data_IF_681223098829
#
_entry.id   IF_681223098829
#
_cell.length_a   1.000
_cell.length_b   1.000
_cell.length_c   1.000
_cell.angle_alpha   90.00
_cell.angle_beta   90.00
_cell.angle_gamma   90.00
#
_symmetry.space_group_name_H-M   'P 1'
#
loop_
_entity.id
_entity.type
_entity.pdbx_description
1 polymer ?
#
# COMPACT_ATOMS: atom_id res chain seq x y z
N UNK A 1 23.77 23.72 8.63
CA UNK A 1 24.72 22.81 8.04
C UNK A 1 24.23 21.07 8.19
N UNK A 2 23.88 20.67 6.93
CA UNK A 2 23.08 19.21 7.32
C UNK A 2 24.72 18.53 6.80
N UNK A 3 25.18 17.96 7.01
CA UNK A 3 26.28 17.26 6.84
C UNK A 3 25.77 15.89 5.72
N UNK A 4 25.31 16.01 4.30
CA UNK A 4 25.12 14.96 3.27
C UNK A 4 26.46 14.56 3.27
N UNK A 5 26.98 13.21 4.15
CA UNK A 5 28.06 12.41 3.92
C UNK A 5 27.87 11.88 2.85
N UNK A 6 29.55 12.08 1.92
CA UNK A 6 29.63 11.32 0.30
C UNK A 6 29.30 10.06 0.84
N UNK A 7 28.48 9.73 -0.51
CA UNK A 7 28.40 7.82 -0.75
C UNK A 7 29.64 6.94 -0.74
N UNK A 8 30.28 6.62 0.17
CA UNK A 8 31.21 5.85 0.26
C UNK A 8 30.89 3.98 -0.20
N UNK A 9 31.77 3.90 -1.34
CA UNK A 9 31.58 2.01 -1.42
C UNK A 9 32.36 1.43 -0.40
N UNK A 10 31.60 0.42 0.11
CA UNK A 10 31.86 0.14 1.26
C UNK A 10 31.49 -1.49 0.69
N UNK A 11 32.86 -2.55 0.17
CA UNK A 11 32.35 -3.63 -0.42
C UNK A 11 32.03 -4.53 0.52
N UNK A 12 31.97 -4.29 2.02
CA UNK A 12 31.99 -5.48 3.30
C UNK A 12 30.98 -5.08 4.39
N UNK A 13 29.74 -5.84 4.37
CA UNK A 13 28.66 -5.36 5.50
C UNK A 13 28.60 -5.48 6.64
N UNK A 14 29.96 -6.22 7.07
CA UNK A 14 30.75 -5.94 8.38
C UNK A 14 31.30 -4.67 8.39
N UNK A 15 32.11 -3.91 7.76
CA UNK A 15 32.77 -3.06 7.46
C UNK A 15 31.48 -1.77 7.62
N UNK A 16 30.40 -1.76 6.88
CA UNK A 16 29.51 -1.04 6.40
C UNK A 16 28.85 -0.81 8.37
N UNK A 17 28.28 -1.55 8.55
CA UNK A 17 28.06 -1.54 10.17
C UNK A 17 29.00 -0.63 11.06
N UNK A 18 30.15 -1.04 10.97
CA UNK A 18 30.97 -0.40 11.78
C UNK A 18 31.17 1.08 11.41
N UNK A 19 31.00 1.50 10.04
CA UNK A 19 31.31 2.97 9.61
C UNK A 19 29.85 3.62 9.97
N UNK A 20 28.92 2.77 9.75
CA UNK A 20 27.45 3.64 10.24
C UNK A 20 27.35 4.18 11.73
N UNK A 21 27.81 3.03 12.59
CA UNK A 21 28.32 3.14 13.78
C UNK A 21 29.00 4.72 14.30
N UNK A 22 29.88 4.79 13.28
CA UNK A 22 31.03 5.86 13.81
C UNK A 22 29.93 7.34 13.50
N UNK A 23 29.40 6.81 12.55
CA UNK A 23 28.78 8.40 11.29
C UNK A 23 27.40 8.40 12.72
N UNK A 24 26.63 7.59 13.27
CA UNK A 24 25.55 7.63 14.15
C UNK A 24 26.34 8.88 15.06
N UNK A 25 27.67 8.30 15.58
CA UNK A 25 28.21 8.91 16.95
C UNK A 25 28.85 10.73 16.51
N UNK A 26 29.02 10.44 15.35
CA UNK A 26 29.52 12.27 15.08
C UNK A 26 28.12 13.23 14.79
N UNK A 27 27.15 12.38 14.07
CA UNK A 27 25.62 13.35 13.91
C UNK A 27 25.47 13.49 15.17
N UNK A 28 25.67 12.61 16.23
CA UNK A 28 25.08 13.09 17.78
C UNK A 28 25.97 14.08 18.72
N UNK A 29 27.42 13.88 18.30
CA UNK A 29 28.50 15.30 19.19
C UNK A 29 28.44 16.77 17.75
N UNK A 30 28.06 16.25 16.71
CA UNK A 30 27.88 17.45 15.99
C UNK A 30 26.77 18.73 16.40
N UNK A 31 25.26 18.29 16.90
CA UNK A 31 24.38 18.49 17.06
C UNK A 31 24.10 19.17 18.57
N UNK A 32 25.11 18.79 19.41
CA UNK A 32 25.73 19.65 20.27
C UNK A 32 26.22 21.14 20.30
N UNK A 33 26.60 21.56 19.23
CA UNK A 33 26.98 22.60 18.55
C UNK A 33 26.45 23.60 17.61
N UNK A 34 25.13 22.99 17.48
CA UNK A 34 24.00 23.55 16.11
C UNK A 34 22.53 23.97 16.63
N UNK A 35 22.71 24.66 17.87
CA UNK A 35 21.74 25.14 19.07
C UNK A 35 20.30 26.28 18.29
N UNK A 36 20.99 26.56 17.10
CA UNK A 36 20.44 27.53 16.38
C UNK A 36 19.02 27.50 14.88
N UNK A 37 19.14 26.32 14.74
CA UNK A 37 17.90 25.66 13.70
C UNK A 37 16.84 25.36 14.53
N UNK A 38 15.79 25.92 13.71
CA UNK A 38 14.32 25.44 14.26
C UNK A 38 13.74 24.22 13.97
N UNK A 39 14.10 23.78 12.64
CA UNK A 39 13.49 22.59 12.03
C UNK A 39 13.95 21.64 12.64
N UNK A 40 13.01 20.13 12.73
CA UNK A 40 13.69 18.82 12.94
C UNK A 40 14.17 17.88 11.67
N UNK A 41 15.21 18.22 11.27
CA UNK A 41 16.00 18.05 10.12
C UNK A 41 16.08 16.31 10.47
N UNK A 42 15.54 15.51 9.58
CA UNK A 42 16.19 14.26 9.36
C UNK A 42 17.31 14.42 8.46
N UNK A 43 18.55 13.39 9.17
CA UNK A 43 19.66 12.98 8.77
C UNK A 43 20.01 11.53 8.35
N UNK A 44 20.06 11.90 7.07
CA UNK A 44 20.02 9.95 6.35
C UNK A 44 21.89 9.31 6.21
N UNK A 45 21.86 8.90 7.13
CA UNK A 45 23.04 8.16 6.51
C UNK A 45 22.98 6.54 5.61
N UNK A 46 23.64 6.94 4.75
CA UNK A 46 23.57 5.72 3.92
C UNK A 46 24.63 5.38 2.83
N UNK A 47 25.00 3.64 2.94
CA UNK A 47 25.99 3.29 1.94
C UNK A 47 25.22 2.32 0.99
N UNK A 48 26.20 1.84 -0.13
CA UNK A 48 26.14 1.08 -1.24
C UNK A 48 27.04 0.22 0.14
N UNK A 49 26.16 -0.95 0.02
CA UNK A 49 26.06 -2.70 0.35
C UNK A 49 25.99 -3.67 -0.89
N UNK A 50 27.54 -5.19 -0.83
CA UNK A 50 26.89 -6.06 -1.60
C UNK A 50 25.01 -6.30 -1.09
N UNK A 51 24.79 -6.96 -2.50
CA UNK A 51 23.33 -7.91 -2.81
C UNK A 51 22.89 -8.09 -1.87
N UNK A 52 21.77 -8.36 -1.16
CA UNK A 52 20.91 -9.02 -0.04
C UNK A 52 19.64 -9.29 -0.47
N UNK A 53 18.93 -10.40 0.02
CA UNK A 53 17.48 -10.10 -0.64
C UNK A 53 16.89 -9.82 0.81
N UNK A 54 16.04 -8.53 0.05
CA UNK A 54 15.62 -7.64 0.87
C UNK A 54 14.43 -8.32 2.27
N UNK A 55 13.77 -9.27 1.58
CA UNK A 55 12.61 -9.73 2.59
C UNK A 55 13.28 -10.96 3.25
N UNK A 56 14.20 -11.40 2.96
CA UNK A 56 14.87 -12.58 4.05
C UNK A 56 15.61 -11.93 4.84
N UNK A 57 16.03 -11.14 4.69
CA UNK A 57 16.55 -9.99 5.61
C UNK A 57 15.80 -9.42 6.44
N UNK A 58 14.20 -8.87 6.04
CA UNK A 58 13.31 -8.42 6.78
C UNK A 58 12.70 -9.54 7.85
N UNK A 59 12.66 -10.25 7.17
CA UNK A 59 12.41 -11.41 8.44
C UNK A 59 13.16 -12.03 9.60
N UNK A 60 14.24 -11.80 9.20
CA UNK A 60 15.45 -12.27 10.39
C UNK A 60 15.23 -10.94 10.99
N UNK A 61 15.03 -10.26 11.22
CA UNK A 61 14.91 -9.09 12.13
C UNK A 61 14.04 -8.84 13.47
N UNK A 62 14.75 -8.85 14.59
CA UNK A 62 13.81 -9.49 15.87
C UNK A 62 12.80 -7.81 15.95
N UNK A 63 12.90 -6.86 15.80
CA UNK A 63 11.90 -5.53 15.65
C UNK A 63 10.73 -6.11 15.15
N UNK A 64 9.62 -5.49 15.95
CA UNK A 64 8.58 -5.87 15.50
C UNK A 64 7.55 -5.00 14.62
N UNK A 65 8.47 -3.71 14.45
CA UNK A 65 7.81 -2.70 13.49
C UNK A 65 8.53 -2.68 12.19
N UNK A 66 8.05 -3.35 11.18
CA UNK A 66 8.14 -3.54 10.10
C UNK A 66 7.89 -3.07 8.68
N UNK A 67 8.68 -2.41 7.68
CA UNK A 67 7.98 -1.96 6.77
C UNK A 67 8.31 -2.72 5.44
N UNK A 68 7.49 -3.48 4.59
CA UNK A 68 8.11 -3.62 3.20
C UNK A 68 7.46 -2.81 1.86
N UNK A 69 8.33 -2.48 0.68
CA UNK A 69 7.72 -2.14 -0.47
C UNK A 69 8.36 -2.48 -1.25
N UNK A 70 7.92 -2.93 -2.55
CA UNK A 70 8.21 -3.20 -3.77
C UNK A 70 7.29 -2.29 -4.81
N UNK A 71 8.11 -1.94 -5.94
CA UNK A 71 6.96 -1.27 -7.15
C UNK A 71 7.13 -1.99 -8.10
N UNK A 72 5.95 -2.37 -8.63
CA UNK A 72 5.81 -2.80 -9.80
C UNK A 72 6.52 -3.10 -11.19
N UNK A 73 6.97 -2.04 -11.32
CA UNK A 73 7.89 -2.38 -12.61
C UNK A 73 9.33 -2.77 -11.86
N UNK A 74 9.77 -3.23 -10.87
CA UNK A 74 11.22 -4.15 -10.19
C UNK A 74 12.09 -2.97 -10.33
N UNK A 75 11.97 -2.07 -10.14
CA UNK A 75 12.97 -0.93 -9.98
C UNK A 75 13.23 -0.56 -8.98
N UNK A 76 12.31 -0.02 -8.03
CA UNK A 76 12.64 0.15 -6.57
C UNK A 76 12.45 -1.00 -5.57
N UNK A 77 12.53 -1.42 -4.54
CA UNK A 77 12.56 -2.50 -2.94
C UNK A 77 12.99 -1.77 -2.28
N UNK A 78 12.29 -1.81 -0.85
CA UNK A 78 12.80 -1.03 0.21
C UNK A 78 12.20 -2.22 1.67
N UNK A 79 13.03 -2.84 2.14
CA UNK A 79 12.59 -3.66 3.92
C UNK A 79 12.79 -2.71 4.70
N UNK A 80 12.40 -1.89 5.87
CA UNK A 80 12.51 -1.07 6.85
C UNK A 80 11.84 -1.76 7.95
N UNK A 81 12.84 -1.30 9.23
CA UNK A 81 13.20 -2.33 10.59
C UNK A 81 13.02 -0.91 11.41
N UNK A 82 12.09 -0.90 12.71
CA UNK A 82 12.45 -0.18 13.58
C UNK A 82 11.80 1.67 12.88
N UNK A 83 11.81 2.31 14.23
CA UNK A 83 11.13 3.49 13.67
C UNK A 83 12.12 4.81 14.29
N UNK A 84 12.23 5.57 12.96
CA UNK A 84 13.18 6.60 13.23
C UNK A 84 11.86 8.06 14.18
N UNK A 85 10.77 8.34 12.55
CA UNK A 85 9.18 8.79 12.74
C UNK A 85 8.34 8.10 12.59
N UNK A 86 7.20 8.66 12.79
CA UNK A 86 6.10 7.86 13.30
C UNK A 86 5.27 9.52 13.06
N UNK A 87 4.31 9.44 12.34
CA UNK A 87 3.31 10.13 12.29
C UNK A 87 1.57 9.35 11.82
N UNK A 88 1.14 9.88 12.85
CA UNK A 88 0.04 9.08 13.04
C UNK A 88 -1.42 10.05 13.42
N UNK A 89 -2.72 9.52 13.07
CA UNK A 89 -4.05 9.93 13.58
C UNK A 89 -4.78 8.20 14.48
N UNK A 90 -5.45 8.73 15.14
CA UNK A 90 -6.00 7.36 15.74
C UNK A 90 -7.43 7.50 15.66
N UNK A 91 -8.30 8.49 15.64
CA UNK A 91 -9.98 8.93 15.48
C UNK A 91 -9.82 9.26 14.40
N UNK A 92 -9.74 10.52 14.03
CA UNK A 92 -9.13 11.41 12.72
C UNK A 92 -7.98 11.87 12.42
N UNK A 93 -8.24 12.39 11.09
CA UNK A 93 -6.88 13.28 10.60
C UNK A 93 -7.15 14.13 9.65
N UNK A 94 -5.93 15.09 9.50
CA UNK A 94 -6.59 15.90 8.51
C UNK A 94 -5.64 15.58 7.54
N UNK A 95 -5.53 16.04 6.53
CA UNK A 95 -4.94 15.66 5.10
C UNK A 95 -3.41 16.25 5.04
N UNK A 96 -4.11 18.24 4.93
CA UNK A 96 -3.06 19.20 5.18
C UNK A 96 -2.28 19.14 6.68
N UNK A 97 -2.70 18.42 7.35
CA UNK A 97 -2.27 18.36 8.63
C UNK A 97 -0.97 17.20 8.76
N UNK A 98 -1.39 16.24 8.06
CA UNK A 98 -0.65 14.80 7.70
C UNK A 98 0.63 15.25 6.19
N UNK A 99 0.50 15.89 5.65
CA UNK A 99 1.48 16.10 4.51
C UNK A 99 2.28 17.20 4.90
N UNK A 100 1.68 18.26 5.76
CA UNK A 100 2.20 19.41 6.24
C UNK A 100 3.22 18.71 7.62
N UNK A 101 2.89 18.01 8.18
CA UNK A 101 3.66 17.27 9.03
C UNK A 101 4.75 16.68 8.47
N UNK A 102 4.46 15.66 7.57
CA UNK A 102 5.97 14.66 6.89
C UNK A 102 6.68 15.67 6.29
N UNK A 103 6.16 16.69 5.41
CA UNK A 103 6.94 17.49 4.66
C UNK A 103 7.54 18.51 5.41
N UNK A 104 7.54 18.77 6.54
CA UNK A 104 8.51 19.51 7.59
C UNK A 104 9.89 18.85 8.28
N UNK A 105 9.45 17.62 8.21
CA UNK A 105 10.76 16.95 8.61
C UNK A 105 11.22 16.67 7.29
N UNK A 106 11.02 16.41 6.04
CA UNK A 106 11.75 16.01 5.17
C UNK A 106 12.33 17.05 4.49
N UNK A 107 13.73 17.43 4.73
CA UNK A 107 14.76 18.71 3.97
C UNK A 107 14.77 18.50 2.43
N UNK A 108 14.98 19.68 1.74
CA UNK A 108 15.46 19.74 0.78
C UNK A 108 16.77 18.69 0.42
N UNK A 109 17.53 18.57 1.69
CA UNK A 109 18.82 17.54 1.27
C UNK A 109 18.62 15.88 1.45
N UNK A 110 17.26 15.59 1.74
CA UNK A 110 16.76 14.81 1.92
C UNK A 110 15.78 13.81 1.24
N UNK A 111 15.85 13.91 -0.27
CA UNK A 111 15.76 13.47 -1.75
C UNK A 111 14.89 11.80 -1.28
N UNK A 112 16.03 11.38 -0.83
CA UNK A 112 15.94 9.74 -0.66
C UNK A 112 15.43 9.33 0.54
N UNK A 113 14.85 10.17 1.66
CA UNK A 113 14.21 9.82 2.92
C UNK A 113 12.40 9.55 2.22
N UNK A 114 11.83 8.69 2.97
CA UNK A 114 10.45 8.41 2.84
C UNK A 114 9.76 7.55 3.57
N UNK A 115 8.53 8.36 4.26
CA UNK A 115 7.85 7.90 5.10
C UNK A 115 6.98 7.28 4.15
N UNK A 116 6.73 5.75 5.05
CA UNK A 116 5.98 4.93 4.32
C UNK A 116 4.30 4.29 5.48
N UNK A 117 3.19 3.83 4.63
CA UNK A 117 1.84 3.71 5.23
C UNK A 117 1.30 3.99 4.81
N UNK A 118 -0.29 4.60 5.31
CA UNK A 118 -1.81 4.27 4.43
C UNK A 118 -2.69 5.18 5.34
N UNK A 119 -3.52 5.04 4.86
CA UNK A 119 -4.82 5.74 5.32
C UNK A 119 -6.13 4.98 5.07
N UNK A 120 -7.11 4.66 6.38
CA UNK A 120 -8.56 4.42 6.10
C UNK A 120 -9.45 4.39 5.12
N UNK A 121 -10.02 3.75 4.20
CA UNK A 121 -11.29 3.21 3.06
C UNK A 121 -12.04 4.72 3.74
N UNK A 122 -12.52 4.96 4.57
CA UNK A 122 -13.62 5.63 5.35
C UNK A 122 -13.43 6.55 6.51
N UNK A 123 -13.45 7.88 6.70
CA UNK A 123 -13.74 8.64 7.97
C UNK A 123 -14.74 8.26 8.77
N UNK A 124 -15.87 7.65 7.87
CA UNK A 124 -17.46 7.65 8.31
C UNK A 124 -17.97 6.67 9.31
N UNK A 125 -16.53 5.42 9.22
CA UNK A 125 -17.09 4.08 9.47
C UNK A 125 -16.17 3.73 11.13
N UNK A 126 -15.86 4.39 11.70
CA UNK A 126 -15.39 4.81 13.23
C UNK A 126 -16.58 3.55 13.57
N UNK A 127 -17.04 1.86 13.80
CA UNK A 127 -17.53 1.74 14.77
C UNK A 127 -16.79 1.52 15.83
N UNK A 128 -17.89 1.14 17.03
CA UNK A 128 -17.71 1.32 18.88
C UNK A 128 -16.87 -0.69 18.64
N UNK A 129 -16.51 -1.33 17.30
CA UNK A 129 -15.77 -2.60 18.15
C UNK A 129 -14.71 -2.08 16.93
N UNK A 130 -13.75 -1.85 17.34
CA UNK A 130 -12.81 -1.63 15.92
C UNK A 130 -11.65 -2.22 16.30
N UNK A 131 -11.91 -3.61 16.96
CA UNK A 131 -10.78 -4.49 17.69
C UNK A 131 -9.36 -4.59 16.71
N UNK A 132 -9.24 -5.36 15.51
CA UNK A 132 -8.47 -5.58 14.69
C UNK A 132 -7.58 -4.29 13.61
N UNK A 133 -8.21 -3.11 13.50
CA UNK A 133 -7.62 -1.95 12.96
C UNK A 133 -7.14 -0.78 13.69
N UNK A 134 -7.53 -1.00 14.97
CA UNK A 134 -7.28 0.27 16.06
C UNK A 134 -5.43 0.34 16.43
N UNK A 135 -4.45 -0.85 15.60
CA UNK A 135 -3.25 -0.38 15.72
C UNK A 135 -3.10 0.39 14.48
N UNK A 136 -3.74 0.52 13.71
CA UNK A 136 -3.05 1.41 12.38
C UNK A 136 -3.61 2.80 12.40
N UNK A 137 -4.65 2.80 13.20
CA UNK A 137 -5.61 4.21 13.47
C UNK A 137 -6.26 4.69 12.00
N UNK A 138 -6.66 5.86 11.64
CA UNK A 138 -6.96 6.50 10.61
C UNK A 138 -6.10 6.75 9.37
N UNK A 139 -4.82 7.07 10.19
CA UNK A 139 -3.52 7.22 8.90
C UNK A 139 -2.25 6.94 10.06
N UNK A 140 -1.25 6.44 9.00
CA UNK A 140 -0.14 5.93 9.93
C UNK A 140 0.91 5.96 8.71
N UNK A 141 2.21 6.64 9.21
CA UNK A 141 3.70 6.60 8.06
C UNK A 141 4.53 6.81 9.00
N UNK A 142 5.27 5.91 9.16
CA UNK A 142 6.82 5.05 9.46
C UNK A 142 7.61 5.73 8.83
N UNK A 143 8.77 5.97 9.41
CA UNK A 143 10.07 6.37 8.85
C UNK A 143 10.80 5.22 9.26
N UNK A 144 11.53 4.51 8.78
CA UNK A 144 11.98 3.60 9.08
C UNK A 144 13.53 3.47 9.75
N UNK A 145 13.80 3.32 11.39
CA UNK A 145 15.00 3.62 11.48
C UNK A 145 16.35 2.97 10.90
N UNK A 146 16.36 2.21 10.33
CA UNK A 146 17.49 1.21 9.49
C UNK A 146 16.22 1.12 7.99
N UNK A 147 17.04 0.72 7.02
CA UNK A 147 16.58 0.44 5.81
C UNK A 147 17.21 -0.33 4.69
N UNK A 148 16.91 -1.34 4.34
CA UNK A 148 17.52 -2.18 3.00
C UNK A 148 16.47 -1.48 2.30
N UNK A 149 17.38 -0.71 0.94
CA UNK A 149 16.67 -0.94 -0.52
C UNK A 149 17.85 -0.96 -1.20
N UNK A 150 16.55 -1.48 -2.34
CA UNK A 150 17.23 -1.58 -3.86
C UNK A 150 16.89 -0.49 -4.67
N UNK A 151 17.49 0.30 -5.43
CA UNK A 151 17.46 0.91 -6.62
C UNK A 151 17.51 0.17 -7.91
N UNK A 152 17.29 0.08 -9.31
CA UNK A 152 17.70 -0.93 -10.11
C UNK A 152 18.18 -1.81 -9.36
N UNK A 153 19.78 -2.27 -9.47
CA UNK A 153 20.68 -3.42 -8.94
C UNK A 153 21.70 -2.87 -7.89
N UNK A 154 21.69 -1.53 -7.40
CA UNK A 154 22.38 -1.32 -6.57
C UNK A 154 21.53 -1.09 -5.18
N UNK A 155 22.32 -1.98 -4.24
CA UNK A 155 21.65 -2.11 -3.04
C UNK A 155 22.24 -1.38 -1.61
N UNK A 156 21.81 -0.47 -0.79
CA UNK A 156 21.99 0.26 0.21
C UNK A 156 21.32 -0.34 2.06
N UNK A 157 22.49 0.16 2.43
CA UNK A 157 21.67 0.24 3.64
C UNK A 157 21.88 1.69 4.37
N UNK A 158 20.71 1.72 4.55
CA UNK A 158 20.81 3.42 5.29
C UNK A 158 20.06 3.15 6.70
N UNK A 159 20.44 4.72 7.72
CA UNK A 159 19.74 4.43 8.83
C UNK A 159 19.47 6.06 8.48
N UNK A 160 17.98 6.36 9.03
CA UNK A 160 17.89 8.02 9.49
C UNK A 160 17.65 8.42 11.10
N UNK A 161 18.27 9.29 11.56
CA UNK A 161 18.00 10.21 12.41
C UNK A 161 17.48 11.42 12.64
N UNK A 162 16.96 11.35 13.43
CA UNK A 162 16.39 12.75 14.09
C UNK A 162 16.31 13.51 15.36
N UNK A 163 18.30 13.95 15.18
CA UNK A 163 18.84 14.58 15.74
C UNK A 163 18.44 15.14 17.38
N UNK A 164 17.27 15.75 17.06
CA UNK A 164 16.61 16.39 18.22
C UNK A 164 15.54 15.44 18.82
N UNK A 165 15.49 14.03 18.38
CA UNK A 165 14.40 13.16 18.96
C UNK A 165 15.82 11.83 19.76
N UNK A 166 16.57 11.73 19.14
CA UNK A 166 17.81 10.81 19.30
C UNK A 166 18.84 11.05 20.12
N UNK A 167 18.95 12.55 20.25
CA UNK A 167 19.96 13.28 21.31
C UNK A 167 20.51 11.98 22.55
N UNK A 168 19.49 12.15 23.24
CA UNK A 168 19.47 11.28 24.74
C UNK A 168 19.33 10.07 24.24
N UNK A 169 19.14 8.53 23.41
CA UNK A 169 19.07 8.12 22.69
C UNK A 169 20.01 7.28 22.18
N UNK A 170 21.44 8.02 21.91
CA UNK A 170 22.72 7.22 21.50
C UNK A 170 22.81 5.96 21.40
N UNK A 171 22.72 5.96 22.94
CA UNK A 171 23.13 4.18 23.34
C UNK A 171 21.74 3.49 22.85
N UNK A 172 20.88 3.35 23.08
CA UNK A 172 19.84 2.48 22.30
C UNK A 172 19.66 2.41 20.51
N UNK A 173 20.40 3.46 19.85
CA UNK A 173 20.24 3.34 18.89
C UNK A 173 21.85 2.72 18.25
N UNK A 174 22.74 2.75 19.01
CA UNK A 174 23.68 1.70 18.80
C UNK A 174 23.64 0.42 18.82
N UNK A 175 22.89 0.24 20.16
CA UNK A 175 22.68 -1.45 20.49
C UNK A 175 21.29 -1.92 19.73
N UNK A 176 20.33 -0.70 19.40
CA UNK A 176 19.86 -1.49 17.69
C UNK A 176 20.29 -2.02 16.48
N UNK A 177 21.25 -0.46 16.09
CA UNK A 177 22.17 -1.36 15.08
C UNK A 177 22.68 -2.66 15.35
N UNK A 178 23.45 -2.75 16.26
CA UNK A 178 24.40 -3.94 16.39
C UNK A 178 23.15 -5.12 16.57
N UNK A 179 22.31 -5.18 16.63
CA UNK A 179 21.22 -6.01 16.44
C UNK A 179 20.46 -6.25 15.13
N UNK A 180 20.75 -5.13 14.13
CA UNK A 180 20.16 -5.71 12.40
C UNK A 180 21.39 -6.88 12.34
N UNK A 181 20.67 -7.68 11.53
CA UNK A 181 21.18 -9.05 11.19
C UNK A 181 21.53 -9.08 9.53
N UNK A 182 22.40 -9.49 8.98
CA UNK A 182 22.28 -9.47 7.68
C UNK A 182 22.77 -11.19 6.95
N UNK A 183 23.27 -12.06 8.25
CA UNK A 183 23.39 -13.52 7.95
C UNK A 183 22.26 -14.36 8.50
N UNK A 184 21.47 -14.85 8.30
CA UNK A 184 20.47 -15.60 8.17
C UNK A 184 20.02 -16.74 7.97
N UNK A 185 19.71 -17.62 8.13
CA UNK A 185 19.79 -18.60 7.71
C UNK A 185 18.26 -19.32 6.96
N UNK A 186 18.13 -20.46 6.31
CA UNK A 186 17.07 -20.48 5.30
C UNK A 186 15.60 -20.38 5.72
N UNK A 187 14.93 -19.58 5.17
CA UNK A 187 13.48 -19.81 5.11
C UNK A 187 12.65 -20.52 5.00
N UNK A 188 13.18 -22.06 5.08
CA UNK A 188 11.99 -23.22 5.17
C UNK A 188 11.19 -23.15 6.47
N UNK A 189 10.49 -22.14 6.91
CA UNK A 189 9.17 -22.33 8.35
C UNK A 189 8.25 -22.30 6.97
N UNK A 190 7.41 -23.54 7.33
CA UNK A 190 6.10 -23.70 6.52
C UNK A 190 5.16 -23.08 7.93
N UNK A 191 3.87 -22.17 6.90
CA UNK A 191 3.20 -21.75 6.85
C UNK A 191 2.24 -22.67 8.22
N UNK A 192 1.59 -21.96 8.81
CA UNK A 192 0.82 -22.86 10.06
C UNK A 192 -0.72 -23.50 9.37
N UNK A 193 -0.70 -24.09 10.36
CA UNK A 193 -2.10 -25.10 9.88
C UNK A 193 -3.51 -24.14 9.92
N UNK A 194 -4.19 -24.13 8.79
CA UNK A 194 -5.57 -23.26 8.89
C UNK A 194 -6.38 -24.54 10.12
N UNK A 195 -6.86 -23.72 10.98
CA UNK A 195 -7.98 -24.56 11.35
C UNK A 195 -9.72 -24.36 11.37
N UNK A 196 -9.98 -22.94 10.72
CA UNK A 196 -11.07 -22.49 10.52
C UNK A 196 -11.18 -20.99 9.11
N UNK A 197 -12.28 -21.62 8.56
CA UNK A 197 -12.39 -20.26 7.55
C UNK A 197 -14.24 -20.11 8.07
N UNK A 198 -14.29 -18.38 7.67
CA UNK A 198 -15.53 -17.40 8.25
C UNK A 198 -15.79 -16.87 6.94
N UNK A 199 -16.59 -16.50 6.43
CA UNK A 199 -16.89 -15.64 5.72
C UNK A 199 -17.84 -14.57 6.45
N UNK A 200 -17.79 -13.05 6.27
CA UNK A 200 -18.39 -12.11 6.44
C UNK A 200 -18.59 -11.50 5.77
N UNK A 201 -20.05 -10.81 4.88
CA UNK A 201 -20.78 -11.75 5.24
C UNK A 201 -20.52 -13.12 4.58
N UNK A 202 -21.52 -14.22 4.65
CA UNK A 202 -21.91 -15.27 4.28
C UNK A 202 -22.43 -15.07 2.68
N UNK A 203 -22.64 -15.97 2.19
CA UNK A 203 -23.95 -16.15 0.57
C UNK A 203 -24.74 -15.08 1.27
N UNK A 204 -25.61 -15.85 1.84
CA UNK A 204 -27.00 -15.51 2.25
C UNK A 204 -27.17 -14.12 2.36
N UNK A 205 -26.01 -13.32 3.80
CA UNK A 205 -25.82 -12.26 3.75
C UNK A 205 -25.65 -11.41 2.49
N UNK A 206 -24.36 -11.74 1.88
CA UNK A 206 -24.28 -11.49 0.62
C UNK A 206 -25.18 -10.90 -0.41
N UNK A 207 -26.18 -12.22 -0.81
CA UNK A 207 -27.21 -11.95 -1.38
C UNK A 207 -28.28 -10.97 -1.03
N UNK A 208 -28.37 -10.75 0.37
CA UNK A 208 -29.35 -9.58 1.24
C UNK A 208 -28.64 -8.37 0.82
N UNK A 209 -27.25 -7.89 1.07
CA UNK A 209 -26.31 -7.43 0.57
C UNK A 209 -26.61 -6.65 -0.60
N UNK A 210 -26.66 -7.22 -1.22
CA UNK A 210 -26.46 -7.32 -3.11
C UNK A 210 -27.88 -6.96 -3.51
N UNK A 211 -29.30 -7.20 -3.47
CA UNK A 211 -30.48 -7.35 -3.36
C UNK A 211 -30.72 -5.75 -2.58
N UNK A 212 -29.76 -4.97 -1.81
CA UNK A 212 -30.45 -4.36 -1.28
C UNK A 212 -29.67 -2.98 -2.56
N UNK A 213 -28.67 -3.18 -2.62
CA UNK A 213 -27.63 -2.50 -3.56
C UNK A 213 -28.37 -2.00 -4.43
N UNK A 214 -29.02 -3.09 -5.27
CA UNK A 214 -29.42 -3.40 -6.51
C UNK A 214 -30.95 -2.34 -6.72
N UNK A 215 -31.70 -2.82 -5.45
CA UNK A 215 -33.13 -1.67 -5.33
C UNK A 215 -32.56 -0.22 -5.41
N UNK A 216 -31.48 0.13 -5.02
CA UNK A 216 -31.29 1.69 -4.57
C UNK A 216 -30.33 1.92 -6.57
N UNK A 217 -30.07 1.35 -6.82
CA UNK A 217 -29.52 1.24 -8.53
C UNK A 217 -30.84 1.38 -9.04
N UNK A 218 -32.54 0.49 -8.92
CA UNK A 218 -32.85 0.57 -9.36
C UNK A 218 -33.99 2.08 -9.64
N UNK A 219 -33.49 2.65 -8.21
CA UNK A 219 -34.30 3.48 -7.66
C UNK A 219 -33.25 5.31 -8.34
N UNK A 220 -32.29 4.64 -8.62
CA UNK A 220 -31.71 6.08 -9.14
C UNK A 220 -31.02 6.77 -8.05
N UNK A 221 -30.81 6.10 -6.92
CA UNK A 221 -29.78 6.56 -5.54
C UNK A 221 -28.29 6.65 -5.92
N UNK A 222 -27.65 5.59 -6.93
CA UNK A 222 -26.42 5.36 -7.44
C UNK A 222 -26.78 4.53 -8.65
N UNK A 223 -25.02 4.56 -9.14
CA UNK A 223 -25.04 3.81 -10.32
C UNK A 223 -24.42 2.77 -10.44
N UNK A 224 -23.26 2.89 -9.35
CA UNK A 224 -22.38 1.38 -9.02
C UNK A 224 -22.27 1.72 -7.78
N UNK A 225 -21.86 0.21 -6.75
CA UNK A 225 -21.39 0.45 -5.54
C UNK A 225 -20.69 -0.70 -5.64
N UNK A 226 -19.09 -0.72 -5.11
CA UNK A 226 -18.60 -1.92 -4.43
C UNK A 226 -18.50 -2.63 -3.05
N UNK A 227 -18.89 -3.60 -3.28
CA UNK A 227 -19.50 -4.22 -1.94
C UNK A 227 -18.30 -5.24 -1.48
N UNK A 228 -18.08 -5.41 -0.74
CA UNK A 228 -16.96 -6.32 -0.18
C UNK A 228 -17.52 -7.55 0.90
N UNK A 229 -16.64 -8.66 0.87
CA UNK A 229 -16.56 -9.46 2.25
C UNK A 229 -14.98 -9.70 2.63
N UNK A 230 -15.30 -9.91 4.00
CA UNK A 230 -14.00 -10.00 4.54
C UNK A 230 -14.11 -11.79 4.98
N UNK A 231 -13.22 -12.64 4.59
CA UNK A 231 -12.68 -13.81 4.36
C UNK A 231 -11.57 -13.93 5.96
N UNK A 232 -12.11 -14.70 6.72
CA UNK A 232 -11.34 -14.52 7.93
C UNK A 232 -10.47 -16.14 7.86
N UNK A 233 -9.70 -16.28 8.10
CA UNK A 233 -8.60 -17.81 8.82
C UNK A 233 -8.24 -17.55 9.53
N UNK A 234 -8.34 -18.52 10.59
CA UNK A 234 -7.59 -18.85 11.79
C UNK A 234 -6.28 -20.15 11.95
N UNK A 235 -5.42 -20.22 12.34
CA UNK A 235 -4.07 -20.65 12.25
C UNK A 235 -3.73 -21.65 13.47
N UNK A 236 -3.09 -22.39 13.45
CA UNK A 236 -2.77 -23.16 14.77
C UNK A 236 -1.71 -22.68 15.63
N UNK A 237 -0.97 -21.32 15.40
CA UNK A 237 0.19 -20.69 15.41
C UNK A 237 -0.29 -19.01 15.05
N UNK A 238 0.69 -17.94 15.29
CA UNK A 238 0.91 -17.05 14.75
C UNK A 238 1.33 -16.96 13.50
N UNK A 239 0.99 -16.02 12.82
CA UNK A 239 1.29 -16.00 11.54
C UNK A 239 2.79 -15.16 11.51
N UNK A 240 3.63 -15.11 10.34
CA UNK A 240 4.56 -14.61 10.48
C UNK A 240 4.41 -13.64 8.79
N UNK A 241 3.86 -12.65 9.14
CA UNK A 241 3.59 -11.57 8.04
C UNK A 241 4.35 -11.42 6.54
N UNK A 242 5.93 -11.35 7.07
CA UNK A 242 7.00 -11.36 6.07
C UNK A 242 7.37 -12.63 5.43
N UNK A 243 7.02 -14.16 5.75
CA UNK A 243 7.10 -15.25 5.01
C UNK A 243 6.10 -15.29 4.33
N UNK A 244 4.23 -14.81 4.91
CA UNK A 244 3.61 -14.99 3.77
C UNK A 244 3.51 -13.67 2.86
N UNK A 245 4.38 -12.62 2.54
CA UNK A 245 4.73 -11.90 2.04
C UNK A 245 5.62 -11.98 0.72
N UNK A 246 6.93 -12.74 1.36
CA UNK A 246 7.44 -13.71 0.65
C UNK A 246 6.50 -14.66 -0.62
N UNK A 247 5.94 -15.44 0.26
CA UNK A 247 5.16 -16.49 -0.73
C UNK A 247 4.25 -15.80 -1.78
N UNK A 248 3.40 -14.99 -0.96
CA UNK A 248 2.44 -13.50 -2.10
C UNK A 248 3.30 -13.06 -3.14
N UNK A 249 4.76 -12.49 -2.77
CA UNK A 249 5.53 -12.00 -4.38
C UNK A 249 5.71 -12.94 -5.06
N UNK A 250 6.27 -13.85 -4.87
CA UNK A 250 6.04 -15.12 -6.07
C UNK A 250 4.97 -15.29 -7.13
N UNK A 251 3.81 -15.16 -6.48
CA UNK A 251 2.60 -15.76 -7.17
C UNK A 251 1.70 -14.34 -7.57
N UNK A 252 2.51 -13.47 -7.52
CA UNK A 252 1.52 -11.83 -7.82
C UNK A 252 2.79 -10.61 -8.97
N UNK A 253 3.31 -11.43 -9.51
CA UNK A 253 4.35 -10.71 -10.86
C UNK A 253 3.08 -9.04 -11.37
N UNK A 254 3.50 -8.10 -11.68
CA UNK A 254 2.90 -7.06 -11.97
C UNK A 254 2.16 -6.05 -10.94
N UNK A 255 2.34 -6.38 -9.36
CA UNK A 255 1.54 -5.86 -8.45
C UNK A 255 2.74 -5.08 -7.42
N UNK A 256 2.21 -4.09 -6.86
CA UNK A 256 3.14 -3.32 -6.09
C UNK A 256 3.05 -4.34 -4.84
N UNK A 257 3.86 -4.49 -4.08
CA UNK A 257 3.99 -5.30 -2.92
C UNK A 257 4.46 -4.57 -1.55
N UNK A 258 3.69 -4.85 -0.41
CA UNK A 258 3.53 -3.74 0.63
C UNK A 258 3.39 -4.73 2.10
N UNK A 259 3.88 -4.32 2.89
CA UNK A 259 4.15 -4.89 4.59
C UNK A 259 4.36 -3.12 5.22
N UNK A 260 2.60 -3.58 5.92
CA UNK A 260 2.96 -2.27 7.28
C UNK A 260 2.85 -3.07 8.54
N UNK A 261 3.88 -3.76 9.62
CA UNK A 261 3.92 -4.39 10.47
C UNK A 261 4.04 -3.51 11.38
N UNK A 262 3.30 -3.28 12.21
CA UNK A 262 3.25 -2.50 13.55
C UNK A 262 3.36 -2.76 14.89
N UNK A 263 3.68 -4.20 15.13
CA UNK A 263 3.84 -4.71 16.27
C UNK A 263 4.20 -5.73 15.96
N UNK A 264 4.22 -7.20 16.83
CA UNK A 264 4.88 -8.69 16.50
C UNK A 264 3.89 -9.54 16.44
N UNK A 265 2.47 -9.24 15.94
CA UNK A 265 1.91 -9.79 15.73
C UNK A 265 0.72 -9.81 14.63
N UNK A 266 0.74 -7.89 14.33
CA UNK A 266 -0.26 -7.12 13.37
C UNK A 266 0.24 -6.34 12.19
N UNK A 267 -0.43 -6.76 11.46
CA UNK A 267 0.28 -6.48 10.22
C UNK A 267 -0.49 -6.43 9.14
N UNK A 268 -0.60 -5.15 8.24
CA UNK A 268 -0.98 -5.06 7.26
C UNK A 268 -0.32 -5.48 5.84
N UNK A 269 -0.61 -6.31 4.63
CA UNK A 269 -0.03 -7.06 3.82
C UNK A 269 -0.60 -7.16 2.47
N UNK A 270 0.00 -7.00 1.24
CA UNK A 270 -0.88 -6.76 -0.50
C UNK A 270 0.18 -6.96 -1.07
N UNK A 271 -0.29 -6.98 -1.86
CA UNK A 271 -0.23 -7.05 -3.58
C UNK A 271 -0.88 -6.93 -4.74
N UNK A 272 -0.89 -5.27 -4.16
CA UNK A 272 -2.08 -4.19 -4.97
C UNK A 272 -1.60 -3.89 -6.63
N UNK A 273 -2.49 -4.09 -7.64
CA UNK A 273 -2.45 -3.97 -8.89
C UNK A 273 -2.86 -2.28 -9.41
N UNK A 274 -3.14 -1.90 -8.67
CA UNK A 274 -4.04 -0.81 -8.73
C UNK A 274 -2.99 0.19 -8.46
N UNK A 275 -2.43 1.28 -9.53
CA UNK A 275 -2.14 2.78 -8.80
C UNK A 275 -3.24 3.65 -8.62
N UNK A 276 -3.00 4.12 -7.15
CA UNK A 276 -4.20 5.52 -6.85
C UNK A 276 -3.62 7.03 -7.82
N UNK A 277 -1.93 7.05 -7.23
CA UNK A 277 -1.55 8.09 -7.96
C UNK A 277 -0.03 7.74 -7.87
N UNK A 278 0.58 8.79 -8.68
CA UNK A 278 2.60 8.54 -8.28
C UNK A 278 2.75 9.92 -8.95
N UNK A 279 3.65 10.72 -8.00
CA UNK A 279 3.86 11.80 -8.53
C UNK A 279 5.40 12.26 -8.44
N UNK A 280 5.99 12.54 -9.09
CA UNK A 280 7.44 13.56 -9.52
C UNK A 280 7.62 15.07 -9.98
N UNK A 281 8.02 15.50 -8.71
CA UNK A 281 7.91 17.00 -8.91
C UNK A 281 6.28 17.52 -9.07
N UNK A 282 6.32 18.14 -10.43
CA UNK A 282 5.00 18.30 -11.00
C UNK A 282 3.82 17.32 -11.96
N UNK A 283 5.15 16.21 -12.13
CA UNK A 283 4.20 15.04 -13.13
C UNK A 283 3.20 14.20 -12.18
N UNK A 284 2.14 13.95 -12.58
CA UNK A 284 1.37 12.90 -11.54
C UNK A 284 1.06 11.75 -12.88
N UNK A 285 1.20 10.64 -12.08
CA UNK A 285 0.57 9.55 -12.98
C UNK A 285 -0.52 8.88 -12.54
N UNK A 286 -1.41 8.32 -12.95
CA UNK A 286 -3.29 7.44 -12.44
C UNK A 286 -3.41 6.46 -13.24
N UNK A 287 -4.17 5.81 -12.68
CA UNK A 287 -5.09 4.74 -13.53
C UNK A 287 -6.47 4.52 -13.04
N UNK A 288 -6.68 4.22 -14.23
CA UNK A 288 -8.33 3.47 -14.16
C UNK A 288 -7.99 1.85 -14.06
N UNK A 289 -8.69 1.65 -13.18
CA UNK A 289 -8.72 -0.16 -13.40
C UNK A 289 -9.98 -0.69 -13.12
N UNK A 290 -10.76 -1.49 -13.85
CA UNK A 290 -11.72 -2.18 -13.47
C UNK A 290 -12.23 -3.15 -14.86
N UNK A 291 -13.50 -4.20 -14.44
CA UNK A 291 -13.47 -5.15 -15.63
C UNK A 291 -12.27 -6.18 -15.01
N UNK A 292 -13.09 -7.66 -14.66
CA UNK A 292 -11.68 -8.54 -14.33
C UNK A 292 -12.28 -9.91 -15.63
N UNK A 293 -11.15 -10.94 -15.62
CA UNK A 293 -11.59 -11.88 -15.91
C UNK A 293 -10.17 -12.59 -15.62
N UNK A 294 -10.60 -14.30 -15.45
CA UNK A 294 -9.63 -15.18 -15.14
C UNK A 294 -8.32 -15.13 -16.40
N UNK A 295 -7.40 -15.30 -16.11
CA UNK A 295 -5.90 -15.66 -17.14
C UNK A 295 -6.59 -17.34 -18.10
N UNK A 296 -6.41 -17.38 -18.76
CA UNK A 296 -5.98 -18.93 -19.98
C UNK A 296 -5.32 -19.85 -18.99
N UNK A 297 -5.85 -21.00 -19.25
CA UNK A 297 -4.75 -22.18 -18.84
C UNK A 297 -3.74 -22.42 -20.29
N UNK A 298 -4.27 -21.97 -21.43
CA UNK A 298 -3.71 -21.79 -23.00
C UNK A 298 -3.31 -20.33 -23.51
N UNK A 299 -2.21 -20.31 -24.01
CA UNK A 299 -2.47 -18.94 -24.95
C UNK A 299 -3.60 -18.52 -25.54
N UNK A 300 -4.20 -19.06 -26.38
CA UNK A 300 -5.33 -19.21 -27.04
C UNK A 300 -6.55 -18.88 -26.29
N UNK A 301 -6.96 -19.38 -25.29
CA UNK A 301 -8.09 -19.42 -24.53
C UNK A 301 -7.67 -17.90 -23.33
N UNK A 302 -6.40 -17.79 -23.20
CA UNK A 302 -6.12 -16.14 -22.38
C UNK A 302 -6.42 -15.39 -23.11
N UNK A 303 -6.47 -15.30 -24.81
CA UNK A 303 -6.47 -14.24 -25.60
C UNK A 303 -8.01 -14.37 -25.90
N UNK A 304 -8.55 -15.13 -26.01
CA UNK A 304 -9.94 -15.52 -25.99
C UNK A 304 -10.73 -14.34 -24.89
N UNK A 305 -10.17 -14.84 -23.65
CA UNK A 305 -11.13 -14.28 -22.61
C UNK A 305 -10.66 -12.93 -22.31
N UNK A 306 -9.11 -12.12 -23.24
CA UNK A 306 -9.43 -10.61 -22.74
C UNK A 306 -9.66 -10.09 -23.57
N UNK A 307 -10.22 -10.94 -25.40
CA UNK A 307 -11.14 -10.02 -26.17
C UNK A 307 -12.57 -10.21 -25.82
N UNK A 308 -12.89 -10.82 -25.16
CA UNK A 308 -14.17 -11.26 -24.21
C UNK A 308 -14.11 -10.09 -23.58
N UNK A 309 -12.87 -9.55 -22.32
CA UNK A 309 -13.18 -8.70 -21.34
C UNK A 309 -13.49 -7.16 -22.46
N UNK A 310 -12.53 -6.83 -23.52
CA UNK A 310 -12.82 -6.11 -24.03
C UNK A 310 -14.14 -5.43 -24.68
N UNK A 311 -14.70 -6.35 -25.09
CA UNK A 311 -15.75 -6.51 -26.11
C UNK A 311 -17.05 -6.42 -24.90
N UNK A 312 -16.74 -6.72 -23.75
CA UNK A 312 -18.04 -6.99 -23.00
C UNK A 312 -18.70 -6.08 -22.25
N UNK A 313 -19.77 -5.30 -22.70
CA UNK A 313 -20.65 -4.43 -22.30
C UNK A 313 -20.86 -4.06 -21.05
N UNK A 314 -20.72 -4.94 -20.27
CA UNK A 314 -21.10 -4.79 -18.65
C UNK A 314 -19.52 -3.89 -18.09
N UNK A 315 -18.42 -4.73 -18.73
CA UNK A 315 -16.91 -4.58 -18.23
C UNK A 315 -16.48 -3.10 -18.66
N UNK A 316 -16.72 -2.78 -19.91
CA UNK A 316 -16.35 -1.34 -20.63
C UNK A 316 -16.87 -0.69 -19.71
N UNK A 317 -18.60 -0.32 -19.62
CA UNK A 317 -19.27 0.35 -18.62
C UNK A 317 -18.52 0.76 -17.44
N UNK A 318 -18.78 -0.21 -16.72
CA UNK A 318 -17.98 -0.13 -15.08
C UNK A 318 -16.56 0.40 -15.73
N UNK A 319 -15.57 0.06 -16.87
CA UNK A 319 -14.73 0.71 -17.02
C UNK A 319 -14.68 2.24 -17.03
N UNK A 320 -16.05 2.41 -17.85
CA UNK A 320 -16.14 4.15 -18.25
C UNK A 320 -16.39 5.15 -17.28
N UNK A 321 -17.03 4.59 -15.89
CA UNK A 321 -17.12 5.10 -15.21
C UNK A 321 -15.95 5.56 -14.37
N UNK A 322 -15.18 4.49 -14.16
CA UNK A 322 -13.94 4.58 -13.27
C UNK A 322 -12.86 5.93 -14.60
N UNK A 323 -12.52 5.58 -15.78
CA UNK A 323 -12.41 6.39 -16.46
C UNK A 323 -12.93 8.00 -16.39
N UNK A 324 -14.13 8.16 -16.66
CA UNK A 324 -14.93 9.17 -16.63
C UNK A 324 -14.55 10.48 -15.18
N UNK A 325 -14.46 9.64 -13.82
CA UNK A 325 -14.39 9.87 -12.74
C UNK A 325 -12.89 10.56 -12.46
N UNK A 326 -11.38 9.46 -13.03
CA UNK A 326 -10.20 10.12 -12.91
C UNK A 326 -10.06 11.23 -13.90
N UNK A 327 -10.93 11.65 -14.94
CA UNK A 327 -10.26 11.94 -16.63
C UNK A 327 -11.03 13.28 -15.48
N UNK A 328 -12.28 13.69 -15.21
CA UNK A 328 -12.73 14.79 -14.54
C UNK A 328 -11.92 15.63 -13.31
N UNK A 329 -11.39 14.41 -12.21
CA UNK A 329 -10.35 14.65 -11.50
C UNK A 329 -9.26 16.03 -11.81
N UNK A 330 -8.57 15.16 -13.01
CA UNK A 330 -7.13 15.22 -13.48
C UNK A 330 -7.95 16.82 -14.25
N UNK A 331 -8.74 16.91 -14.67
CA UNK A 331 -9.08 18.38 -15.69
C UNK A 331 -9.43 19.04 -14.57
N UNK A 332 -9.01 19.09 -13.28
CA UNK A 332 -9.28 20.24 -12.16
C UNK A 332 -8.05 20.46 -11.77
N UNK A 333 -7.29 19.12 -11.41
CA UNK A 333 -5.69 19.39 -11.02
C UNK A 333 -5.10 19.51 -11.53
N UNK A 334 -4.81 19.55 -13.31
CA UNK A 334 -3.54 19.62 -13.82
C UNK A 334 -3.84 20.91 -14.71
N UNK A 335 -2.95 21.61 -15.08
CA UNK A 335 -2.47 22.46 -16.15
C UNK A 335 -3.05 21.35 -17.55
N UNK A 336 -2.36 20.25 -17.60
CA UNK A 336 -2.74 19.60 -19.11
C UNK A 336 -2.71 18.35 -18.39
N UNK A 337 -3.10 17.10 -18.92
CA UNK A 337 -3.64 15.67 -18.69
C UNK A 337 -3.59 15.14 -20.56
N UNK A 338 -3.46 14.25 -20.05
CA UNK A 338 -3.49 12.61 -21.05
C UNK A 338 -3.78 11.46 -20.77
N UNK A 339 -5.15 11.06 -21.53
CA UNK A 339 -5.96 9.71 -20.97
C UNK A 339 -5.17 8.71 -22.54
N UNK A 340 -4.20 7.80 -21.83
CA UNK A 340 -3.21 7.30 -22.81
C UNK A 340 -4.00 6.13 -23.44
N UNK A 341 -5.36 5.89 -22.36
CA UNK A 341 -5.77 4.71 -22.81
C UNK A 341 -6.70 4.78 -24.35
N UNK A 342 -7.56 5.98 -24.39
CA UNK A 342 -8.25 7.03 -25.41
C UNK A 342 -9.32 6.73 -24.74
N UNK A 343 -10.83 7.27 -25.47
CA UNK A 343 -12.21 7.41 -25.03
C UNK A 343 -13.10 6.38 -25.50
N UNK A 344 -13.90 5.16 -24.97
CA UNK A 344 -13.09 4.55 -24.26
C UNK A 344 -12.21 3.55 -24.86
N UNK A 345 -10.74 3.69 -25.11
CA UNK A 345 -9.84 2.48 -25.51
C UNK A 345 -9.32 2.50 -24.21
N UNK A 346 -9.47 0.87 -23.92
CA UNK A 346 -8.67 0.41 -22.87
C UNK A 346 -7.57 -0.61 -23.10
N UNK A 347 -6.60 -0.83 -22.34
CA UNK A 347 -5.29 -2.31 -22.56
C UNK A 347 -5.84 -3.18 -21.81
N UNK A 348 -5.44 -4.24 -22.27
CA UNK A 348 -5.29 -5.34 -20.82
C UNK A 348 -4.27 -5.29 -19.84
N UNK A 349 -4.23 -5.35 -18.86
CA UNK A 349 -3.75 -5.31 -17.68
C UNK A 349 -3.42 -6.92 -17.57
N UNK A 350 -2.70 -7.92 -17.67
CA UNK A 350 -2.39 -9.23 -17.54
C UNK A 350 -1.68 -9.24 -16.37
N UNK A 351 -2.42 -10.05 -15.45
CA UNK A 351 -1.48 -10.30 -13.88
C UNK A 351 -1.64 -12.04 -14.23
N UNK A 352 -1.01 -12.41 -12.76
CA UNK A 352 -0.99 -14.02 -12.83
C UNK A 352 -2.07 -14.74 -12.83
N UNK A 353 -3.19 -14.49 -12.33
CA UNK A 353 -4.41 -15.25 -12.44
C UNK A 353 -5.66 -14.90 -12.62
N UNK A 354 -5.72 -13.35 -12.81
CA UNK A 354 -6.56 -12.39 -13.32
C UNK A 354 -6.36 -11.33 -14.44
N UNK A 355 -6.67 -10.85 -15.03
CA UNK A 355 -6.63 -9.27 -16.44
C UNK A 355 -7.73 -8.66 -16.05
N UNK A 356 -7.30 -7.32 -16.19
CA UNK A 356 -8.07 -5.93 -16.16
C UNK A 356 -8.51 -5.05 -17.61
N UNK A 357 -9.54 -4.63 -17.61
CA UNK A 357 -9.19 -3.16 -18.19
C UNK A 357 -8.48 -2.68 -17.64
N UNK A 358 -7.30 -1.25 -18.47
CA UNK A 358 -7.02 -0.32 -17.65
C UNK A 358 -7.03 0.53 -18.88
N UNK A 359 -6.58 2.14 -18.25
CA UNK A 359 -6.64 3.30 -18.70
C UNK A 359 -5.39 4.06 -17.87
N UNK A 360 -4.23 4.44 -18.20
CA UNK A 360 -3.64 5.30 -17.93
C UNK A 360 -3.30 6.81 -18.07
N UNK A 361 -3.14 7.58 -16.83
CA UNK A 361 -2.87 9.23 -17.50
C UNK A 361 -1.89 9.48 -16.59
N UNK A 362 -1.34 10.41 -17.35
CA UNK A 362 -0.37 11.40 -17.20
C UNK A 362 -0.67 12.58 -17.07
N UNK A 363 -0.49 13.50 -16.05
CA UNK A 363 -0.35 14.84 -16.30
C UNK A 363 0.67 16.15 -15.56
N UNK A 364 0.12 17.36 -15.95
CA UNK A 364 1.07 18.11 -14.93
C UNK A 364 0.56 18.95 -14.32
N UNK A 365 0.70 18.62 -12.73
CA UNK A 365 -0.48 19.24 -12.08
C UNK A 365 -0.47 21.16 -11.90
N UNK A 366 -1.51 21.69 -11.65
CA UNK A 366 -1.11 23.45 -11.48
C UNK A 366 -0.91 23.35 -9.99
N UNK A 367 -0.20 24.82 -10.26
CA UNK A 367 0.81 25.73 -9.22
C UNK A 367 -0.78 25.49 -7.93
N UNK A 368 0.63 25.19 -6.81
CA UNK A 368 -0.19 24.89 -5.64
C UNK A 368 -1.00 23.90 -5.28
N UNK A 369 -1.39 22.89 -6.31
CA UNK A 369 -2.16 21.99 -5.86
C UNK A 369 -1.11 20.61 -5.08
N UNK A 370 -1.64 19.81 -3.98
CA UNK A 370 -0.75 19.27 -3.13
C UNK A 370 -0.95 17.83 -2.94
N UNK A 371 -0.02 17.12 -2.24
CA UNK A 371 -1.05 15.46 -2.57
C UNK A 371 -2.07 15.24 -1.69
N UNK A 372 -2.05 16.17 -0.66
CA UNK A 372 -3.34 16.26 0.01
C UNK A 372 -4.72 16.25 -0.43
N UNK A 373 -4.66 17.56 -1.63
CA UNK A 373 -5.59 17.77 -2.35
C UNK A 373 -5.78 16.84 -3.76
N UNK A 374 -4.88 16.07 -4.09
CA UNK A 374 -4.81 14.71 -4.86
C UNK A 374 -5.53 13.53 -4.31
N UNK A 375 -4.74 13.54 -3.36
CA UNK A 375 -5.43 11.91 -2.89
C UNK A 375 -6.62 12.24 -2.61
N UNK A 376 -7.29 13.34 -1.38
CA UNK A 376 -8.58 13.38 -1.19
C UNK A 376 -9.50 13.00 -2.85
N UNK A 377 -9.20 14.02 -3.89
CA UNK A 377 -9.82 14.19 -5.01
C UNK A 377 -10.33 12.78 -5.19
N UNK A 378 -8.95 12.09 -5.44
CA UNK A 378 -8.88 10.39 -6.35
C UNK A 378 -9.70 9.55 -5.07
N UNK A 379 -9.46 9.10 -3.83
CA UNK A 379 -9.99 8.69 -3.15
C UNK A 379 -11.01 8.96 -2.62
N UNK A 380 -12.20 7.92 -2.17
CA UNK A 380 -12.05 6.75 -2.78
C UNK A 380 -12.40 6.80 -4.48
N UNK A 381 -11.84 5.50 -5.20
CA UNK A 381 -12.49 5.60 -6.70
C UNK A 381 -13.77 5.01 -6.57
N UNK A 382 -14.19 5.06 -8.25
CA UNK A 382 -15.16 4.41 -8.47
C UNK A 382 -15.20 2.65 -8.66
N UNK A 383 -13.83 1.87 -8.69
CA UNK A 383 -13.30 1.01 -8.64
C UNK A 383 -13.06 0.31 -6.97
N UNK A 384 -13.29 0.98 -5.99
CA UNK A 384 -13.55 0.36 -4.86
C UNK A 384 -14.61 1.15 -3.68
N UNK A 385 -15.14 2.16 -4.47
CA UNK A 385 -16.52 2.63 -3.69
C UNK A 385 -18.01 2.59 -4.54
N UNK A 386 -17.77 3.15 -5.49
CA UNK A 386 -18.79 3.71 -6.20
C UNK A 386 -18.92 4.33 -7.00
N UNK A 387 -20.14 4.89 -7.91
CA UNK A 387 -20.36 6.27 -8.24
C UNK A 387 -22.05 6.58 -7.80
N UNK A 388 -22.35 8.08 -7.81
CA UNK A 388 -21.07 8.34 -7.16
C UNK A 388 -21.00 8.45 -5.84
N UNK A 389 -19.87 9.08 -5.76
CA UNK A 389 -18.72 8.76 -4.58
C UNK A 389 -19.19 8.91 -2.86
N UNK A 390 -20.37 10.05 -2.85
CA UNK A 390 -20.60 10.07 -1.74
C UNK A 390 -21.86 9.01 -0.91
N UNK A 391 -22.69 9.54 -2.05
CA UNK A 391 -24.19 7.96 -1.87
C UNK A 391 -23.40 6.57 -1.88
N UNK A 392 -22.36 5.99 -2.80
CA UNK A 392 -21.98 4.52 -2.78
C UNK A 392 -20.70 4.43 -1.03
N UNK A 393 -20.37 5.57 -0.56
CA UNK A 393 -19.93 5.39 0.78
C UNK A 393 -20.62 5.22 1.90
N UNK A 394 -22.15 6.22 2.13
CA UNK A 394 -22.60 6.20 2.70
C UNK A 394 -23.38 4.41 3.08
N UNK A 395 -23.71 4.41 1.44
CA UNK A 395 -24.37 3.15 1.73
C UNK A 395 -23.51 1.31 2.23
N UNK A 396 -22.02 1.45 1.76
CA UNK A 396 -21.07 0.84 2.04
C UNK A 396 -21.56 0.62 3.26
N UNK A 397 -21.30 1.99 4.50
CA UNK A 397 -21.12 2.37 5.97
C UNK A 397 -22.08 1.48 6.14
N UNK A 398 -23.53 1.50 5.49
CA UNK A 398 -25.02 0.81 6.02
C UNK A 398 -24.50 -0.23 5.87
N UNK A 399 -24.55 -1.26 4.79
CA UNK A 399 -24.65 -2.60 4.44
C UNK A 399 -23.46 -3.31 4.69
N UNK A 400 -22.17 -3.05 4.70
CA UNK A 400 -21.17 -3.77 5.21
C UNK A 400 -21.11 -4.53 6.60
N UNK A 401 -21.23 -5.82 7.14
CA UNK A 401 -20.96 -6.22 8.15
C UNK A 401 -19.93 -5.99 9.26
N UNK A 402 -19.03 -5.25 8.13
CA UNK A 402 -17.37 -4.77 8.63
C UNK A 402 -17.29 -3.84 8.59
N UNK A 403 -15.78 -3.32 9.41
CA UNK A 403 -15.06 -1.93 8.62
C UNK A 403 -14.05 -2.65 7.55
N UNK A 404 -14.12 -1.95 6.81
CA UNK A 404 -12.64 -2.03 5.81
C UNK A 404 -10.96 -1.79 6.11
N UNK A 405 -11.43 -0.77 7.50
CA UNK A 405 -9.90 0.10 7.74
C UNK A 405 -9.41 0.52 6.76
N UNK A 406 -8.06 -0.21 7.06
CA UNK A 406 -7.15 0.46 5.51
C UNK A 406 -7.55 -0.43 3.86
N UNK A 407 -8.23 -1.80 4.12
CA UNK A 407 -8.26 -2.01 2.67
C UNK A 407 -9.58 -0.96 1.85
N UNK A 408 -8.84 -0.95 0.70
CA UNK A 408 -9.56 -0.62 -0.31
C UNK A 408 -9.11 1.33 -0.17
N UNK A 409 -8.28 1.54 1.31
CA UNK A 409 -7.86 2.73 1.55
C UNK A 409 -6.22 2.96 0.54
N UNK A 410 -6.15 3.87 0.62
CA UNK A 410 -4.52 4.30 0.08
C UNK A 410 -3.48 3.81 1.04
N UNK A 411 -2.85 3.42 0.44
CA UNK A 411 -1.21 2.65 1.21
C UNK A 411 -0.20 3.27 -0.06
N UNK A 412 0.83 3.30 0.71
CA UNK A 412 1.95 4.43 -0.50
C UNK A 412 3.21 4.45 1.11
N UNK A 413 3.62 5.69 0.07
CA UNK A 413 5.02 6.84 0.58
C UNK A 413 4.94 7.84 0.17
N UNK A 414 5.74 8.86 0.91
CA UNK A 414 5.82 10.28 0.59
C UNK A 414 6.97 10.32 1.02
N UNK A 415 7.65 11.02 0.09
CA UNK A 415 9.14 11.48 -0.16
C UNK A 415 9.00 13.02 0.00
N UNK A 416 10.23 13.83 -0.57
CA UNK A 416 10.83 15.36 -0.62
C UNK A 416 9.80 15.54 -1.56
N UNK A 417 10.20 15.14 -2.89
CA UNK A 417 9.48 15.81 -4.06
C UNK A 417 8.80 14.69 -4.75
N UNK A 418 8.40 13.43 -4.34
CA UNK A 418 7.86 12.70 -5.15
C UNK A 418 6.36 11.39 -3.64
N UNK A 419 5.86 11.05 -4.47
CA UNK A 419 4.84 10.51 -4.00
C UNK A 419 4.43 9.39 -4.57
N UNK A 420 4.00 7.90 -3.91
CA UNK A 420 3.37 7.06 -4.61
C UNK A 420 2.03 6.42 -3.60
N UNK A 421 1.08 6.13 -4.26
CA UNK A 421 -0.45 5.60 -3.86
C UNK A 421 -0.60 4.64 -4.04
N UNK A 422 -1.13 3.31 -3.95
CA UNK A 422 -1.78 2.26 -4.43
C UNK A 422 -3.27 2.35 -4.03
N UNK A 423 -4.14 1.99 -4.16
CA UNK A 423 -5.56 1.13 -3.62
C UNK A 423 -5.12 -0.03 -2.69
N UNK A 424 -4.86 -0.38 -1.50
CA UNK A 424 -5.43 -1.13 -0.50
C UNK A 424 -6.16 -2.51 -0.65
N UNK A 425 -5.80 -2.82 -2.04
CA UNK A 425 -6.82 -3.89 -2.26
C UNK A 425 -5.58 -5.26 -2.27
N UNK A 426 -6.36 -6.33 -2.80
CA UNK A 426 -5.68 -7.68 -2.85
C UNK A 426 -4.84 -7.76 -1.46
N UNK A 427 -5.01 -7.08 -0.77
CA UNK A 427 -4.58 -7.61 0.65
C UNK A 427 -5.45 -8.52 2.06
N UNK A 428 -4.25 -8.25 2.84
CA UNK A 428 -4.75 -9.00 4.21
C UNK A 428 -4.38 -8.46 5.72
N UNK A 429 -5.26 -8.24 6.66
CA UNK A 429 -4.80 -8.24 7.63
C UNK A 429 -4.39 -9.48 8.86
N UNK A 430 -3.45 -8.93 9.44
CA UNK A 430 -2.89 -10.21 10.11
C UNK A 430 -3.10 -9.79 11.43
N UNK A 431 -3.87 -10.37 12.70
CA UNK A 431 -3.37 -10.51 13.64
C UNK A 431 -3.20 -11.75 14.98
N UNK A 432 -2.15 -11.82 15.23
CA UNK A 432 -1.98 -12.94 15.35
C UNK A 432 -1.73 -14.20 14.55
N UNK A 433 -2.92 -14.84 14.65
CA UNK A 433 -3.55 -16.04 14.47
C UNK A 433 -4.31 -16.06 13.55
N UNK A 434 -4.71 -15.08 13.22
CA UNK A 434 -6.28 -14.41 12.94
C UNK A 434 -5.47 -13.65 11.37
N UNK A 435 -6.15 -13.87 10.41
CA UNK A 435 -5.99 -13.50 9.09
C UNK A 435 -7.36 -12.74 8.61
N UNK A 436 -7.66 -11.76 7.99
CA UNK A 436 -8.83 -10.99 7.65
C UNK A 436 -8.13 -10.63 5.96
N UNK A 437 -8.48 -11.34 5.28
CA UNK A 437 -8.61 -11.14 3.53
C UNK A 437 -9.68 -9.93 3.05
N UNK A 438 -10.01 -9.44 2.33
CA UNK A 438 -10.52 -8.56 1.75
C UNK A 438 -11.16 -8.69 0.52
N UNK A 439 -12.06 -8.68 0.40
CA UNK A 439 -12.20 -8.87 -1.76
C UNK A 439 -13.52 -8.54 -1.61
N UNK A 440 -13.54 -7.18 -2.81
CA UNK A 440 -15.44 -6.56 -3.66
C UNK A 440 -15.09 -6.84 -4.92
N UNK A 441 -16.67 -6.44 -5.07
CA UNK A 441 -16.99 -6.34 -6.32
C UNK A 441 -17.98 -5.51 -6.85
N UNK A 442 -18.09 -5.18 -7.91
CA UNK A 442 -18.93 -3.85 -8.57
C UNK A 442 -19.87 -4.41 -8.92
N UNK A 443 -21.08 -3.91 -8.20
CA UNK A 443 -22.21 -4.06 -8.92
C UNK A 443 -22.90 -2.66 -9.59
N UNK A 444 -23.09 -3.63 -10.58
CA UNK A 444 -24.23 -2.85 -11.63
C UNK A 444 -25.29 -3.35 -12.16
N UNK A 445 -26.29 -2.69 -13.03
CA UNK A 445 -27.59 -3.11 -13.29
C UNK A 445 -27.36 -5.11 -13.99
N UNK A 446 -26.31 -5.43 -14.77
CA UNK A 446 -26.07 -6.39 -15.49
C UNK A 446 -25.69 -7.52 -14.26
N UNK A 447 -25.25 -7.18 -13.02
CA UNK A 447 -24.86 -8.03 -11.91
C UNK A 447 -25.85 -8.97 -11.52
N UNK A 448 -25.39 -10.04 -11.13
CA UNK A 448 -26.07 -11.38 -10.21
C UNK A 448 -25.34 -11.41 -9.22
N UNK A 449 -25.68 -11.83 -7.68
CA UNK A 449 -25.10 -12.29 -6.90
C UNK A 449 -24.47 -13.49 -6.97
N UNK A 450 -24.61 -14.11 -7.26
CA UNK A 450 -23.23 -15.76 -7.87
C UNK A 450 -22.07 -15.45 -8.47
N UNK A 451 -22.45 -14.71 -9.91
CA UNK A 451 -20.96 -14.09 -10.36
C UNK A 451 -20.42 -13.72 -9.69
N UNK A 452 -20.85 -12.38 -8.71
CA UNK A 452 -19.87 -11.44 -8.14
C UNK A 452 -19.59 -12.29 -6.94
N UNK A 453 -20.21 -13.21 -6.40
CA UNK A 453 -19.78 -13.76 -5.17
C UNK A 453 -18.43 -14.39 -5.73
N UNK A 454 -18.50 -15.57 -6.89
CA UNK A 454 -17.47 -16.20 -7.78
C UNK A 454 -16.29 -15.70 -8.19
N UNK A 455 -16.50 -14.01 -8.77
CA UNK A 455 -15.45 -12.84 -8.52
C UNK A 455 -14.83 -13.12 -7.10
N UNK A 456 -15.37 -12.64 -5.85
CA UNK A 456 -14.69 -12.30 -5.10
C UNK A 456 -13.69 -13.63 -4.06
N UNK A 457 -13.98 -14.94 -4.91
CA UNK A 457 -13.25 -15.88 -4.51
C UNK A 457 -11.77 -16.07 -5.33
N UNK A 458 -12.52 -15.87 -6.58
CA UNK A 458 -11.45 -15.64 -7.78
C UNK A 458 -10.40 -14.49 -7.09
N UNK A 459 -10.85 -13.29 -6.94
CA UNK A 459 -9.68 -12.52 -5.96
C UNK A 459 -8.99 -12.60 -4.90
N UNK A 460 -9.56 -14.01 -4.22
CA UNK A 460 -8.46 -13.60 -3.08
C UNK A 460 -7.49 -15.43 -3.29
N UNK A 461 -7.48 -15.85 -4.52
CA UNK A 461 -7.15 -16.77 -5.20
C UNK A 461 -5.31 -16.96 -4.64
N UNK A 462 -4.50 -15.78 -5.26
CA UNK A 462 -3.29 -15.30 -4.88
C UNK A 462 -2.63 -15.74 -3.14
N UNK A 463 -3.93 -15.16 -2.36
CA UNK A 463 -3.81 -15.51 -0.94
C UNK A 463 -3.88 -17.01 -0.42
N UNK A 464 -4.70 -17.78 -0.98
CA UNK A 464 -5.35 -18.99 -0.43
C UNK A 464 -3.90 -19.37 -1.13
N UNK A 465 -3.11 -19.79 -1.92
CA UNK A 465 -2.53 -20.35 -2.35
C UNK A 465 -0.98 -19.87 -1.93
N UNK A 466 -0.97 -18.73 -1.20
CA UNK A 466 0.38 -18.47 -0.70
C UNK A 466 0.27 -18.99 0.95
N UNK A 467 -1.13 -19.53 1.40
CA UNK A 467 -1.35 -20.24 2.53
C UNK A 467 -0.82 -21.57 2.23
N UNK A 468 -0.92 -21.89 1.11
CA UNK A 468 -0.91 -23.61 0.89
C UNK A 468 0.48 -24.49 0.96
#
# INVERSE_FOLDING_TARGET
>A
MTAIFQQGTVGDIGLAIKVMAEKIKEVARSHDLALQSKTGEIVRLQFEIPDVPLLTWLAAQRDSCKVYWSDREKEFEMAGVGVADLVMGNTWFDHDLLFSQVRSQISNNGKDVRYYGGLRFSHESVSRDDHPWKAFGCCRFVLPRFELYRHLDVTHFACNLIPRKDRDNLKAILDQLDAVTFFSRSTDQLMPSIKRRHDTPDQEGWKVMFNTAMQAIDQGELEKIVLARRTTFEFSEDLKPILLLERLKTQSEGCVHFCVQVDSTTAFIGASPERLYQRQGRTIKSEAVAGTRPRGETYEADERLGQELLSSEKDVTEHAYVVKSVDKILSRLCRSHVNNGGNPAASLLKLTRVQHLISSFEGELADGITDSEVLRSLHPTPSVGGYPAPQAITMIGKLEPFDRGWYAGPIGWIGFDDAEFMVGIRSGLIDGRTLHLFSGAGILNASTPQREWEEIENKLSNFIEALC
#
